data_IF_300214890860
#
_entry.id   IF_300214890860
#
_cell.length_a   1.000
_cell.length_b   1.000
_cell.length_c   1.000
_cell.angle_alpha   90.00
_cell.angle_beta   90.00
_cell.angle_gamma   90.00
#
_symmetry.space_group_name_H-M   'P 1'
#
loop_
_entity.id
_entity.type
_entity.pdbx_description
1 polymer ?
#
# COMPACT_ATOMS: atom_id res chain seq x y z
N UNK A 1 26.33 3.64 4.27
CA UNK A 1 26.49 3.55 3.05
C UNK A 1 25.60 2.11 2.51
N UNK A 2 24.47 2.00 1.72
CA UNK A 2 23.81 0.79 1.30
C UNK A 2 25.03 -0.23 0.64
N UNK A 3 25.07 -0.92 1.36
CA UNK A 3 25.83 -2.23 0.26
C UNK A 3 24.73 -3.66 0.37
N UNK A 4 25.07 -4.57 -0.53
CA UNK A 4 24.57 -5.42 -1.00
C UNK A 4 25.48 -6.88 0.59
N UNK A 5 24.86 -7.17 1.09
CA UNK A 5 25.03 -7.92 2.67
C UNK A 5 24.80 -9.37 2.14
N UNK A 6 23.57 -9.50 1.94
CA UNK A 6 23.41 -11.49 1.43
C UNK A 6 22.26 -11.63 0.17
N UNK A 7 22.88 -12.68 -0.36
CA UNK A 7 21.51 -13.11 -1.22
C UNK A 7 21.07 -14.54 -0.97
N UNK A 8 20.03 -14.44 -0.70
CA UNK A 8 18.85 -15.90 -0.84
C UNK A 8 18.47 -16.05 -1.64
N UNK A 9 18.88 -17.53 -2.13
CA UNK A 9 18.82 -18.64 -3.45
C UNK A 9 17.13 -18.89 -3.15
N UNK A 10 17.08 -19.26 -4.25
CA UNK A 10 15.78 -19.90 -3.89
C UNK A 10 14.43 -19.44 -3.74
N UNK A 11 14.18 -17.93 -4.04
CA UNK A 11 13.34 -17.74 -3.51
C UNK A 11 12.37 -17.48 -4.46
N UNK A 12 11.02 -17.96 -4.58
CA UNK A 12 10.04 -18.14 -5.49
C UNK A 12 9.39 -17.07 -5.49
N UNK A 13 8.89 -16.89 -4.35
CA UNK A 13 7.90 -15.69 -4.18
C UNK A 13 8.57 -14.96 -2.82
N UNK A 14 8.36 -13.49 -2.86
CA UNK A 14 8.67 -12.62 -2.05
C UNK A 14 7.57 -11.46 -1.59
N UNK A 15 6.94 -11.61 -0.04
CA UNK A 15 5.95 -10.67 0.56
C UNK A 15 6.31 -9.98 1.12
N UNK A 16 6.21 -8.31 1.42
CA UNK A 16 6.57 -7.68 2.06
C UNK A 16 5.71 -6.36 1.59
N UNK A 17 4.72 -6.45 2.67
CA UNK A 17 3.72 -5.01 2.56
C UNK A 17 3.86 -4.29 4.04
N UNK A 18 4.71 -4.27 4.40
CA UNK A 18 5.03 -3.79 5.73
C UNK A 18 6.24 -3.00 6.19
N UNK A 19 7.07 -2.47 5.47
CA UNK A 19 8.35 -1.80 6.59
C UNK A 19 8.73 -1.80 7.82
N UNK A 20 8.22 -1.25 8.60
CA UNK A 20 7.63 -1.99 10.32
C UNK A 20 8.55 -3.36 10.74
N UNK A 21 9.43 -3.01 11.74
CA UNK A 21 9.79 -4.46 12.12
C UNK A 21 10.80 -5.35 11.51
N UNK A 22 10.83 -4.92 10.15
CA UNK A 22 11.42 -5.79 9.07
C UNK A 22 10.77 -7.26 9.17
N UNK A 23 9.52 -6.75 8.55
CA UNK A 23 8.70 -8.04 8.43
C UNK A 23 8.00 -8.83 6.73
N UNK A 24 8.94 -9.76 6.61
CA UNK A 24 8.53 -10.41 5.08
C UNK A 24 8.39 -11.64 5.16
N UNK A 25 8.17 -12.04 4.16
CA UNK A 25 7.91 -14.38 3.94
C UNK A 25 8.21 -14.22 2.41
N UNK A 26 8.48 -15.38 2.49
CA UNK A 26 9.53 -15.99 1.38
C UNK A 26 8.53 -17.40 1.10
N UNK A 27 8.74 -17.65 -0.23
CA UNK A 27 8.26 -19.19 -0.70
C UNK A 27 8.96 -19.64 -1.56
N UNK A 28 10.01 -20.68 -1.18
CA UNK A 28 10.94 -21.41 -1.51
C UNK A 28 10.36 -22.47 -3.12
N UNK A 29 11.45 -22.65 -4.05
CA UNK A 29 10.76 -23.61 -5.18
C UNK A 29 9.91 -24.97 -4.53
N UNK A 30 10.21 -25.14 -3.42
CA UNK A 30 9.31 -26.55 -2.93
C UNK A 30 8.31 -25.77 -1.99
N UNK A 31 7.59 -24.75 -2.28
CA UNK A 31 6.29 -24.73 -1.82
C UNK A 31 6.65 -24.25 -0.67
N UNK A 32 8.07 -24.41 0.39
CA UNK A 32 7.99 -23.58 1.59
C UNK A 32 7.95 -22.40 1.98
N UNK A 33 7.00 -21.94 2.78
CA UNK A 33 6.97 -20.42 3.28
C UNK A 33 8.19 -20.13 4.64
N UNK A 34 8.38 -19.55 4.68
CA UNK A 34 9.28 -18.60 5.88
C UNK A 34 8.50 -17.02 6.06
N UNK A 35 8.43 -16.93 7.25
CA UNK A 35 7.99 -15.70 7.82
C UNK A 35 8.92 -14.78 8.91
N UNK A 36 9.49 -14.05 8.13
CA UNK A 36 10.34 -13.24 9.42
C UNK A 36 9.84 -11.99 9.76
N UNK A 37 10.01 -12.04 11.17
CA UNK A 37 9.34 -10.66 12.24
C UNK A 37 10.96 -10.27 12.91
N UNK A 38 11.31 -9.14 12.70
CA UNK A 38 12.35 -8.49 13.60
C UNK A 38 13.35 -9.89 13.43
N UNK A 39 14.09 -10.78 11.81
CA UNK A 39 14.89 -11.05 12.07
C UNK A 39 14.86 -12.60 12.94
N UNK A 40 13.33 -12.96 13.10
CA UNK A 40 12.70 -13.94 13.85
C UNK A 40 12.37 -14.96 12.43
N UNK A 41 12.71 -16.38 12.47
CA UNK A 41 12.19 -17.53 11.39
C UNK A 41 10.69 -17.61 11.91
N UNK A 42 10.01 -18.03 11.38
CA UNK A 42 8.71 -18.79 11.60
C UNK A 42 8.29 -19.38 10.26
N UNK A 43 8.49 -20.89 10.55
CA UNK A 43 7.94 -21.59 9.14
C UNK A 43 5.91 -21.44 9.13
N UNK A 44 6.09 -21.29 7.95
CA UNK A 44 4.29 -20.73 8.12
C UNK A 44 3.66 -21.25 6.42
N UNK A 45 2.87 -21.60 6.10
CA UNK A 45 2.03 -21.73 5.03
C UNK A 45 2.13 -20.31 3.80
N UNK A 46 1.52 -20.83 3.10
CA UNK A 46 1.33 -19.71 1.71
C UNK A 46 0.93 -18.17 1.98
N UNK A 47 1.98 -17.48 2.19
CA UNK A 47 1.39 -16.13 2.84
C UNK A 47 1.05 -15.28 1.89
N UNK A 48 -0.42 -14.76 2.27
CA UNK A 48 -1.05 -13.58 1.14
C UNK A 48 -0.76 -12.26 1.26
N UNK A 49 -0.75 -12.02 2.40
CA UNK A 49 -0.75 -10.50 3.14
C UNK A 49 -0.40 -10.54 4.13
N UNK A 50 0.81 -9.15 4.49
CA UNK A 50 1.44 -8.88 5.52
C UNK A 50 1.02 -7.67 6.00
N UNK A 51 0.78 -7.55 7.25
CA UNK A 51 0.68 -5.69 7.25
C UNK A 51 1.05 -5.35 8.80
N UNK A 52 1.14 -3.87 9.35
CA UNK A 52 0.78 -3.89 10.88
C UNK A 52 0.44 -2.66 11.16
N UNK A 53 -0.24 -3.34 12.43
CA UNK A 53 -0.65 -1.99 13.69
C UNK A 53 0.19 -2.28 14.86
N UNK A 54 -0.14 -0.72 15.40
CA UNK A 54 0.88 -0.40 16.83
C UNK A 54 2.15 -1.22 16.73
N UNK A 55 2.31 -1.99 17.74
CA UNK A 55 4.00 -3.24 17.72
C UNK A 55 2.95 -4.33 17.77
N UNK A 56 2.12 -4.71 16.47
CA UNK A 56 1.76 -6.04 16.45
C UNK A 56 1.74 -6.54 14.70
N UNK A 57 1.73 -7.62 14.23
CA UNK A 57 1.74 -7.67 13.06
C UNK A 57 0.73 -8.89 12.80
N UNK A 58 0.27 -8.55 11.75
CA UNK A 58 -0.87 -9.05 10.80
C UNK A 58 -0.51 -9.82 9.83
N UNK A 59 -0.75 -11.16 9.30
CA UNK A 59 -0.35 -11.93 8.63
C UNK A 59 -1.15 -12.92 7.67
N UNK A 60 -2.05 -12.58 6.80
CA UNK A 60 -2.96 -13.65 5.94
C UNK A 60 -2.25 -14.87 5.63
N UNK A 61 -2.53 -16.03 5.46
CA UNK A 61 -2.22 -17.39 5.10
C UNK A 61 -2.81 -18.07 4.94
N UNK A 62 -2.74 -19.17 3.79
CA UNK A 62 -3.48 -19.87 3.03
C UNK A 62 -3.94 -20.89 4.53
N UNK A 63 -5.20 -21.41 4.57
CA UNK A 63 -5.21 -22.23 5.23
C UNK A 63 -5.67 -23.66 4.61
N UNK A 64 -4.90 -23.95 3.28
CA UNK A 64 -4.75 -25.14 2.81
C UNK A 64 -6.31 -25.93 2.42
N UNK A 65 -7.43 -24.97 2.31
CA UNK A 65 -8.68 -25.26 2.11
C UNK A 65 -9.40 -24.73 0.94
N UNK A 66 -8.29 -23.44 0.57
CA UNK A 66 -9.29 -22.57 -0.04
C UNK A 66 -9.64 -20.77 0.84
N UNK A 67 -9.50 -20.76 1.88
CA UNK A 67 -9.71 -19.62 2.77
C UNK A 67 -8.16 -19.47 3.46
N UNK A 68 -8.61 -18.08 4.37
CA UNK A 68 -7.58 -17.53 4.37
C UNK A 68 -7.58 -17.49 5.93
N UNK A 69 -6.55 -18.21 6.87
CA UNK A 69 -6.34 -17.81 7.99
C UNK A 69 -5.52 -16.38 8.48
N UNK A 70 -5.98 -15.68 8.97
CA UNK A 70 -5.43 -14.58 9.89
C UNK A 70 -4.51 -14.83 11.09
N UNK A 71 -3.33 -14.15 11.04
CA UNK A 71 -2.44 -14.59 12.14
C UNK A 71 -1.91 -13.72 12.90
N UNK A 72 -2.02 -12.94 14.14
CA UNK A 72 -1.97 -11.77 15.14
C UNK A 72 -0.64 -12.22 15.75
N UNK A 73 0.36 -11.73 15.03
CA UNK A 73 1.92 -11.65 16.29
C UNK A 73 2.61 -10.36 16.71
N UNK A 74 3.15 -10.60 18.05
CA UNK A 74 3.65 -9.37 18.54
C UNK A 74 4.94 -9.33 17.38
N UNK A 75 5.33 -7.80 17.45
CA UNK A 75 6.63 -7.43 16.67
C UNK A 75 8.13 -8.03 17.09
N UNK A 76 7.55 -9.54 17.97
CA UNK A 76 9.00 -10.10 18.04
C UNK A 76 8.93 -11.21 17.24
N UNK A 77 7.51 -11.59 17.02
CA UNK A 77 6.87 -13.29 16.11
C UNK A 77 6.55 -14.13 17.09
N UNK A 78 6.00 -13.63 18.23
CA UNK A 78 5.29 -14.55 18.88
C UNK A 78 3.59 -14.67 18.57
N UNK A 79 3.58 -15.73 18.07
CA UNK A 79 1.75 -16.17 17.97
C UNK A 79 0.69 -15.32 19.23
N UNK A 80 0.38 -14.54 19.01
CA UNK A 80 -1.07 -13.82 20.07
C UNK A 80 -2.48 -14.86 19.62
N UNK A 81 -2.75 -14.80 18.24
CA UNK A 81 -3.90 -14.99 17.57
C UNK A 81 -4.30 -15.52 16.69
N UNK A 82 -5.23 -16.46 16.31
CA UNK A 82 -5.73 -16.97 14.98
C UNK A 82 -7.18 -16.56 14.57
N UNK A 83 -7.79 -15.78 13.89
CA UNK A 83 -8.71 -15.86 13.15
C UNK A 83 -9.03 -16.63 11.95
N UNK A 84 -9.89 -16.94 12.01
CA UNK A 84 -10.23 -18.27 10.85
C UNK A 84 -11.32 -17.84 9.87
N UNK A 85 -10.90 -17.96 8.25
CA UNK A 85 -12.01 -18.03 7.17
C UNK A 85 -12.19 -16.44 6.68
N UNK A 86 -11.36 -15.49 7.15
CA UNK A 86 -10.98 -14.52 7.00
C UNK A 86 -11.27 -14.22 5.05
N UNK A 87 -11.71 -12.68 5.15
CA UNK A 87 -11.58 -12.42 3.48
C UNK A 87 -9.82 -11.35 3.40
N UNK A 88 -9.68 -11.16 1.92
CA UNK A 88 -8.63 -10.53 1.90
C UNK A 88 -8.67 -9.35 2.40
N UNK A 89 -7.29 -9.25 3.07
CA UNK A 89 -7.17 -7.69 3.89
C UNK A 89 -6.83 -6.49 2.91
N UNK A 90 -7.61 -5.39 2.81
CA UNK A 90 -7.13 -4.52 2.18
C UNK A 90 -6.47 -3.36 2.92
N UNK A 91 -5.96 -2.87 2.31
CA UNK A 91 -4.49 -2.12 1.99
C UNK A 91 -4.24 -0.89 3.03
N UNK A 92 -5.52 -0.59 3.06
CA UNK A 92 -4.85 0.93 3.67
C UNK A 92 -6.31 0.96 5.15
N UNK A 93 -6.66 0.08 5.84
CA UNK A 93 -7.39 -0.22 6.82
C UNK A 93 -6.74 -0.33 8.11
N UNK A 94 -7.46 -0.72 9.24
CA UNK A 94 -6.96 -1.01 10.43
C UNK A 94 -6.78 -2.37 10.85
N UNK A 95 -5.80 -2.52 10.67
CA UNK A 95 -5.62 -4.15 10.42
C UNK A 95 -5.93 -4.81 12.13
N UNK A 96 -6.63 -4.20 13.46
CA UNK A 96 -7.16 -4.79 13.97
C UNK A 96 -8.59 -5.05 14.21
N UNK A 97 -9.12 -4.70 12.67
CA UNK A 97 -10.66 -4.87 12.44
C UNK A 97 -10.38 -5.93 11.57
N UNK A 98 -10.85 -6.92 11.74
CA UNK A 98 -11.43 -7.41 9.93
C UNK A 98 -12.37 -8.01 9.52
N UNK A 99 -12.93 -8.10 8.61
CA UNK A 99 -14.04 -8.91 8.03
C UNK A 99 -14.13 -10.45 7.64
N UNK A 100 -14.63 -11.18 8.13
CA UNK A 100 -14.86 -12.19 8.33
C UNK A 100 -16.56 -13.16 7.68
N UNK A 101 -15.93 -13.57 6.54
CA UNK A 101 -17.26 -13.80 5.21
C UNK A 101 -17.63 -15.24 6.02
N UNK A 102 -19.27 -15.15 6.55
CA UNK A 102 -19.91 -16.02 7.07
C UNK A 102 -20.33 -16.97 6.00
N UNK A 103 -19.54 -18.28 6.00
CA UNK A 103 -20.12 -19.25 5.20
C UNK A 103 -20.58 -20.12 5.95
N UNK A 104 -22.01 -19.97 5.20
CA UNK A 104 -22.78 -21.37 5.76
C UNK A 104 -22.89 -22.29 4.61
N UNK A 105 -22.21 -23.47 4.88
CA UNK A 105 -22.38 -25.19 4.62
C UNK A 105 -22.22 -24.99 2.81
N UNK A 106 -21.08 -24.45 2.20
CA UNK A 106 -20.87 -24.40 0.81
C UNK A 106 -22.05 -23.19 -0.30
N UNK A 107 -22.01 -21.99 0.88
CA UNK A 107 -22.47 -21.05 0.04
C UNK A 107 -22.20 -20.29 0.75
N UNK A 108 -21.41 -18.90 -0.16
CA UNK A 108 -20.82 -17.39 0.19
C UNK A 108 -22.33 -16.79 0.61
N UNK A 109 -22.56 -16.81 1.40
CA UNK A 109 -23.33 -15.75 1.78
C UNK A 109 -23.83 -14.38 1.51
N UNK A 110 -22.58 -13.84 1.21
CA UNK A 110 -22.59 -12.16 1.07
C UNK A 110 -22.63 -11.60 2.59
N UNK A 111 -22.54 -12.42 3.13
CA UNK A 111 -22.57 -11.49 4.99
C UNK A 111 -21.20 -11.53 5.20
N UNK A 112 -20.94 -10.53 5.80
CA UNK A 112 -19.37 -9.83 6.54
C UNK A 112 -19.67 -9.71 7.84
N UNK A 113 -19.13 -10.03 8.91
CA UNK A 113 -18.68 -9.75 10.37
C UNK A 113 -17.81 -8.84 10.50
N UNK A 114 -17.43 -7.61 11.43
CA UNK A 114 -16.46 -7.22 11.53
C UNK A 114 -16.12 -7.82 12.78
N UNK A 115 -14.38 -8.05 12.91
CA UNK A 115 -14.38 -9.15 14.16
C UNK A 115 -13.72 -8.14 14.44
N UNK A 116 -12.82 -7.95 16.07
CA UNK A 116 -11.55 -7.54 16.28
C UNK A 116 -10.55 -9.04 16.69
N UNK A 117 -9.45 -8.64 15.99
CA UNK A 117 -8.28 -9.63 15.78
C UNK A 117 -8.00 -10.29 17.05
N UNK A 118 -7.95 -9.11 17.85
CA UNK A 118 -7.16 -9.51 19.47
C UNK A 118 -8.14 -10.23 20.18
N UNK A 119 -9.41 -9.86 19.72
CA UNK A 119 -10.32 -10.84 21.28
C UNK A 119 -11.28 -11.65 20.35
N UNK A 120 -10.91 -11.77 19.27
CA UNK A 120 -12.38 -12.37 18.19
C UNK A 120 -13.99 -12.46 18.41
N UNK A 121 -14.11 -11.09 19.24
CA UNK A 121 -15.51 -10.49 19.41
C UNK A 121 -15.93 -9.88 18.07
N UNK A 122 -16.98 -10.60 17.43
CA UNK A 122 -17.65 -9.59 16.01
C UNK A 122 -18.36 -8.48 17.39
N UNK A 123 -17.76 -7.61 16.46
CA UNK A 123 -18.07 -5.88 16.32
C UNK A 123 -19.52 -5.34 15.87
N UNK A 124 -19.88 -6.05 15.00
CA UNK A 124 -21.54 -5.86 14.37
C UNK A 124 -21.50 -6.66 13.46
N UNK A 125 -22.52 -7.25 13.40
CA UNK A 125 -23.27 -8.20 12.11
C UNK A 125 -23.97 -7.40 11.33
N UNK A 126 -23.70 -7.78 9.78
CA UNK A 126 -24.51 -7.08 8.98
C UNK A 126 -25.07 -8.16 7.53
N UNK A 127 -25.93 -7.98 6.50
CA UNK A 127 -26.19 -8.78 5.84
C UNK A 127 -26.05 -7.98 4.55
N UNK A 128 -24.66 -7.29 4.28
CA UNK A 128 -24.43 -6.17 3.02
C UNK A 128 -23.04 -6.85 2.41
N UNK A 129 -23.18 -6.56 1.12
CA UNK A 129 -22.47 -7.10 0.08
C UNK A 129 -21.19 -5.48 -0.14
N UNK A 130 -20.60 -5.23 0.58
CA UNK A 130 -19.81 -4.02 0.42
C UNK A 130 -18.49 -4.00 1.59
N UNK A 131 -17.40 -3.13 1.15
CA UNK A 131 -16.63 -3.14 1.40
C UNK A 131 -16.38 -2.22 2.28
N UNK A 132 -16.07 -2.97 3.88
CA UNK A 132 -15.73 -1.81 5.11
C UNK A 132 -14.16 -1.52 5.22
N UNK A 133 -14.16 -0.10 5.50
CA UNK A 133 -12.70 0.37 5.61
C UNK A 133 -13.13 1.03 7.37
N UNK A 134 -11.56 0.60 7.99
CA UNK A 134 -12.01 1.22 9.40
C UNK A 134 -10.32 1.64 9.48
N UNK A 135 -10.75 3.59 9.86
CA UNK A 135 -10.00 4.25 9.90
C UNK A 135 -9.29 4.97 11.49
N UNK A 136 -8.51 4.40 12.09
CA UNK A 136 -8.28 4.84 13.51
C UNK A 136 -9.43 4.23 14.25
N UNK A 137 -10.45 4.91 14.43
CA UNK A 137 -11.68 4.51 15.41
C UNK A 137 -13.05 4.74 14.76
N UNK A 138 -13.44 4.86 13.65
CA UNK A 138 -14.22 5.53 12.05
C UNK A 138 -14.24 4.20 11.17
N UNK A 139 -15.50 4.40 11.19
CA UNK A 139 -15.98 2.61 10.36
C UNK A 139 -16.98 3.41 9.17
N UNK A 140 -16.43 2.58 7.62
CA UNK A 140 -17.01 3.30 6.61
C UNK A 140 -17.13 2.26 5.75
N UNK A 141 -18.18 2.90 4.84
CA UNK A 141 -17.90 1.69 3.29
C UNK A 141 -18.56 2.22 2.43
N UNK A 142 -18.12 1.94 1.14
CA UNK A 142 -18.40 2.57 -0.06
C UNK A 142 -19.21 1.56 -1.05
N UNK A 143 -19.95 2.05 -1.08
CA UNK A 143 -21.33 0.80 -2.20
C UNK A 143 -21.80 1.32 -3.16
N UNK A 144 -21.73 1.60 -4.70
CA UNK A 144 -22.43 2.10 -5.73
C UNK A 144 -22.45 3.42 -5.68
N UNK A 145 -21.09 4.05 -5.37
CA UNK A 145 -20.41 5.56 -5.43
C UNK A 145 -21.15 6.47 -3.72
N UNK A 146 -21.65 5.09 -3.08
CA UNK A 146 -22.16 5.85 -1.78
C UNK A 146 -21.02 5.56 -0.93
N UNK A 147 -20.37 6.67 0.08
CA UNK A 147 -19.88 6.19 1.04
C UNK A 147 -20.83 6.62 2.15
N UNK A 148 -20.96 5.87 3.28
CA UNK A 148 -21.36 5.66 4.21
C UNK A 148 -20.49 5.56 4.98
N UNK A 149 -20.63 6.14 6.67
CA UNK A 149 -20.14 6.48 8.29
C UNK A 149 -21.34 5.61 8.88
N UNK A 150 -20.91 4.81 9.97
CA UNK A 150 -21.32 4.13 11.11
C UNK A 150 -20.69 4.44 11.92
N UNK A 151 -21.32 3.99 13.39
CA UNK A 151 -21.06 4.05 14.41
C UNK A 151 -20.81 2.68 14.57
N UNK A 152 -20.17 2.68 15.68
CA UNK A 152 -19.94 1.00 16.79
C UNK A 152 -21.02 -0.02 17.23
N UNK A 153 -21.89 0.38 16.74
CA UNK A 153 -23.30 -0.09 16.77
C UNK A 153 -24.25 -0.75 16.07
N UNK A 154 -23.35 -0.07 14.63
CA UNK A 154 -23.90 -0.18 13.19
C UNK A 154 -25.26 0.77 12.58
N UNK A 155 -24.98 1.99 13.82
CA UNK A 155 -26.09 2.81 13.32
C UNK A 155 -25.53 3.85 12.29
N UNK A 156 -25.90 4.04 11.27
CA UNK A 156 -25.80 5.34 10.20
C UNK A 156 -25.73 6.76 11.07
N UNK A 157 -24.10 6.99 10.98
CA UNK A 157 -23.83 8.78 11.38
C UNK A 157 -24.47 8.89 10.34
N UNK A 158 -23.85 9.33 8.74
CA UNK A 158 -23.89 9.53 7.61
C UNK A 158 -23.98 9.10 6.74
N UNK A 159 -24.78 9.39 5.14
CA UNK A 159 -24.60 8.45 4.00
C UNK A 159 -24.63 9.86 3.03
N UNK A 160 -23.72 9.80 1.87
CA UNK A 160 -23.80 10.67 1.00
C UNK A 160 -23.63 9.34 -0.26
N UNK A 161 -24.31 10.29 -1.63
CA UNK A 161 -23.45 9.29 -3.03
C UNK A 161 -23.20 11.38 -3.47
N UNK A 162 -22.12 11.32 -4.02
CA UNK A 162 -20.85 11.92 -4.66
C UNK A 162 -21.38 12.08 -6.43
N UNK A 163 -22.00 11.01 -7.01
CA UNK A 163 -22.12 11.63 -8.39
C UNK A 163 -22.92 13.05 -8.64
N UNK A 164 -24.38 12.97 -8.12
CA UNK A 164 -24.66 14.61 -7.87
C UNK A 164 -24.09 15.78 -8.03
N UNK A 165 -22.87 15.88 -7.24
CA UNK A 165 -21.92 16.49 -6.76
C UNK A 165 -21.03 17.27 -7.82
N UNK A 166 -21.07 16.03 -9.11
CA UNK A 166 -19.71 16.34 -10.33
C UNK A 166 -20.75 16.80 -11.65
N UNK A 167 -21.92 16.35 -11.50
CA UNK A 167 -23.18 16.64 -12.39
C UNK A 167 -22.86 15.88 -13.66
N UNK A 168 -22.10 14.21 -13.04
CA UNK A 168 -21.48 12.77 -13.97
C UNK A 168 -21.56 12.15 -13.88
N UNK A 169 -21.57 10.73 -14.09
CA UNK A 169 -21.46 9.77 -13.65
C UNK A 169 -20.13 8.98 -13.78
N UNK A 170 -20.00 8.65 -11.99
CA UNK A 170 -19.07 8.15 -11.59
C UNK A 170 -18.34 6.83 -12.24
N UNK A 171 -17.29 6.15 -12.65
CA UNK A 171 -16.87 5.65 -13.65
C UNK A 171 -16.31 4.27 -12.75
N UNK A 172 -15.93 4.80 -11.69
CA UNK A 172 -15.04 3.80 -11.20
C UNK A 172 -15.33 3.58 -9.59
N UNK A 173 -15.48 2.59 -9.18
CA UNK A 173 -15.72 2.98 -7.23
C UNK A 173 -14.77 3.57 -6.62
N UNK A 174 -15.48 3.94 -5.48
CA UNK A 174 -14.10 4.98 -4.41
C UNK A 174 -13.69 4.03 -4.06
N UNK A 175 -12.32 4.41 -4.07
CA UNK A 175 -11.59 3.50 -2.98
C UNK A 175 -11.15 4.61 -1.87
N UNK A 176 -11.21 4.13 -0.55
CA UNK A 176 -11.09 5.13 0.43
C UNK A 176 -9.27 4.98 1.11
N UNK A 177 -8.64 6.01 0.69
CA UNK A 177 -7.15 5.65 1.43
C UNK A 177 -6.84 6.36 2.53
N UNK A 178 -7.71 6.48 3.06
CA UNK A 178 -7.66 6.58 4.63
C UNK A 178 -8.54 7.95 5.53
N UNK A 179 -7.87 8.24 6.64
CA UNK A 179 -8.12 9.75 7.38
C UNK A 179 -6.70 10.29 7.83
N UNK A 180 -7.05 11.61 7.39
CA UNK A 180 -6.26 12.93 7.62
C UNK A 180 -6.57 14.28 7.86
N UNK A 181 -6.25 14.60 8.91
CA UNK A 181 -6.28 16.15 9.21
C UNK A 181 -8.01 16.67 9.45
N UNK A 182 -9.04 15.22 9.88
CA UNK A 182 -10.63 15.35 10.41
C UNK A 182 -10.98 14.68 8.66
N UNK A 183 -10.50 14.78 7.57
CA UNK A 183 -11.21 14.39 6.58
C UNK A 183 -11.08 12.85 5.62
N UNK A 184 -11.94 12.15 5.28
CA UNK A 184 -11.71 10.74 4.58
C UNK A 184 -11.07 11.26 3.24
N UNK A 185 -10.29 11.02 2.92
CA UNK A 185 -9.95 10.77 1.64
C UNK A 185 -9.99 9.82 0.73
N UNK A 186 -10.43 10.11 -0.56
CA UNK A 186 -11.24 9.12 -1.42
C UNK A 186 -10.81 9.36 -2.58
N UNK A 187 -10.67 8.04 -3.48
CA UNK A 187 -9.64 8.20 -4.76
C UNK A 187 -10.77 7.61 -5.58
N UNK A 188 -11.08 8.62 -7.01
CA UNK A 188 -12.10 8.19 -7.35
C UNK A 188 -11.91 8.29 -8.92
N UNK A 189 -12.63 8.08 -10.03
CA UNK A 189 -12.43 8.67 -11.37
C UNK A 189 -13.57 9.15 -11.58
N UNK A 190 -14.04 10.29 -12.79
CA UNK A 190 -14.69 10.91 -12.86
C UNK A 190 -14.67 11.12 -14.54
N UNK A 191 -15.31 10.59 -15.97
CA UNK A 191 -14.98 11.01 -16.88
C UNK A 191 -13.51 10.38 -17.36
N UNK A 192 -13.01 8.93 -16.79
CA UNK A 192 -11.55 8.63 -17.19
C UNK A 192 -10.69 9.68 -16.56
N UNK A 193 -10.95 10.72 -15.72
CA UNK A 193 -9.97 11.50 -15.01
C UNK A 193 -10.08 11.25 -13.72
N UNK A 194 -9.18 10.90 -13.22
CA UNK A 194 -8.39 10.24 -11.47
C UNK A 194 -8.87 11.49 -10.71
N UNK A 195 -9.37 11.63 -9.99
CA UNK A 195 -9.75 12.74 -8.63
C UNK A 195 -9.46 12.02 -7.15
N UNK A 196 -9.22 12.91 -6.28
CA UNK A 196 -8.52 12.66 -5.27
C UNK A 196 -9.93 13.70 -4.49
N UNK A 197 -10.79 12.92 -3.62
CA UNK A 197 -11.94 13.57 -2.69
C UNK A 197 -11.46 13.60 -1.26
N UNK A 198 -11.75 15.50 -0.83
CA UNK A 198 -11.43 15.53 0.57
C UNK A 198 -12.79 16.02 1.44
N UNK A 199 -12.97 14.69 2.20
CA UNK A 199 -14.62 14.74 2.71
C UNK A 199 -14.57 14.99 4.14
N UNK A 200 -15.83 15.96 4.75
CA UNK A 200 -15.88 15.70 5.99
C UNK A 200 -16.15 14.62 6.93
N UNK A 201 -15.18 13.95 7.88
CA UNK A 201 -15.83 12.63 8.32
C UNK A 201 -16.99 12.97 9.35
N UNK A 202 -17.01 14.19 10.02
CA UNK A 202 -18.45 14.49 10.89
C UNK A 202 -19.43 14.74 9.95
N UNK A 203 -19.51 15.31 8.96
CA UNK A 203 -21.05 15.29 7.94
C UNK A 203 -20.94 14.79 6.89
N UNK A 204 -20.23 14.32 6.44
CA UNK A 204 -20.04 13.48 5.17
C UNK A 204 -19.83 14.89 3.80
N UNK A 205 -19.87 15.59 4.04
CA UNK A 205 -19.86 17.09 3.35
C UNK A 205 -18.70 16.77 2.20
N UNK A 206 -18.55 16.91 0.90
CA UNK A 206 -17.04 17.10 -0.02
C UNK A 206 -16.83 18.55 0.46
N UNK A 207 -15.81 18.41 1.08
CA UNK A 207 -14.94 19.94 1.27
C UNK A 207 -14.40 20.19 -0.05
N UNK A 208 -13.51 19.12 -0.95
CA UNK A 208 -13.05 19.59 -1.75
C UNK A 208 -12.32 18.48 -2.97
N UNK A 209 -12.75 18.70 -4.31
CA UNK A 209 -12.09 17.34 -5.45
C UNK A 209 -10.81 18.19 -6.02
N UNK A 210 -9.96 17.51 -5.93
CA UNK A 210 -8.50 17.41 -6.40
C UNK A 210 -8.56 16.67 -8.04
N UNK A 211 -8.50 17.47 -9.20
CA UNK A 211 -8.68 16.80 -10.48
C UNK A 211 -8.02 17.96 -11.04
N UNK A 212 -7.29 17.09 -12.78
CA UNK A 212 -6.38 17.43 -13.87
C UNK A 212 -7.50 18.70 -14.21
N UNK A 213 -7.23 20.21 -14.51
CA UNK A 213 -8.31 20.92 -14.91
C UNK A 213 -7.38 20.86 -16.80
N UNK A 214 -8.68 20.08 -17.69
CA UNK A 214 -8.59 20.84 -19.16
C UNK A 214 -7.20 22.03 -19.08
N UNK A 215 -7.65 23.48 -18.66
CA UNK A 215 -6.68 24.02 -18.93
C UNK A 215 -5.51 24.38 -18.26
N UNK A 216 -5.11 23.73 -17.58
CA UNK A 216 -3.66 23.28 -17.12
C UNK A 216 -3.05 23.05 -18.05
N UNK A 217 -2.61 23.31 -19.43
CA UNK A 217 -1.65 23.62 -20.81
C UNK A 217 -0.12 23.78 -19.95
N UNK A 218 -0.01 24.72 -18.76
CA UNK A 218 1.36 25.46 -17.88
C UNK A 218 1.07 24.47 -16.91
N UNK A 219 2.79 23.64 -17.01
CA UNK A 219 3.25 23.04 -16.28
C UNK A 219 3.74 23.02 -15.08
N UNK A 220 3.22 24.59 -14.67
CA UNK A 220 3.56 25.05 -13.15
C UNK A 220 2.63 24.65 -11.91
N UNK A 221 1.60 23.71 -12.55
CA UNK A 221 0.93 22.95 -11.09
C UNK A 221 0.13 21.56 -11.70
N UNK A 222 1.01 20.39 -11.68
CA UNK A 222 0.69 19.20 -11.15
C UNK A 222 -0.52 18.91 -10.86
N UNK A 223 -1.38 18.70 -11.19
CA UNK A 223 -3.01 18.23 -10.96
C UNK A 223 -3.08 17.06 -11.80
N UNK A 224 -2.55 16.26 -11.16
CA UNK A 224 -3.45 14.41 -10.09
C UNK A 224 -3.97 13.68 -11.64
N UNK A 225 -2.30 13.09 -12.05
CA UNK A 225 -3.10 11.55 -11.89
C UNK A 225 -2.99 10.81 -10.53
N UNK A 226 -4.03 10.65 -10.03
CA UNK A 226 -4.14 9.88 -8.70
C UNK A 226 -3.92 8.58 -8.74
N UNK A 227 -1.99 7.91 -8.67
CA UNK A 227 -1.89 6.61 -8.57
C UNK A 227 -1.75 6.23 -6.62
N UNK A 228 -0.77 6.79 -6.12
CA UNK A 228 -0.22 6.15 -4.74
C UNK A 228 -0.68 7.73 -3.96
N UNK A 229 -1.53 7.31 -2.93
CA UNK A 229 -2.43 8.51 -1.77
C UNK A 229 -1.66 7.86 -0.83
N UNK A 230 -0.72 9.29 0.01
CA UNK A 230 0.34 8.78 1.52
C UNK A 230 -0.40 9.95 2.18
N UNK A 231 -1.11 8.97 3.73
CA UNK A 231 -1.39 9.92 4.41
C UNK A 231 -0.41 10.23 5.38
N UNK A 232 0.42 11.12 5.51
CA UNK A 232 0.87 11.63 6.56
C UNK A 232 0.38 12.32 8.19
N UNK A 233 0.30 11.38 9.17
CA UNK A 233 -0.61 11.66 10.28
C UNK A 233 -0.33 12.84 11.25
N UNK A 234 1.25 12.82 11.24
CA UNK A 234 2.09 13.33 12.12
C UNK A 234 2.26 15.13 11.55
N UNK A 235 2.30 15.31 10.44
CA UNK A 235 2.16 16.50 9.51
C UNK A 235 0.87 16.95 9.21
N UNK A 236 0.28 16.31 9.30
CA UNK A 236 -1.28 16.65 8.48
C UNK A 236 -1.47 16.71 7.25
N UNK A 237 -0.13 16.26 6.51
CA UNK A 237 -0.04 16.21 4.68
C UNK A 237 -0.32 14.73 4.14
N UNK A 238 -1.15 15.14 2.46
CA UNK A 238 -1.37 14.45 1.85
C UNK A 238 -0.79 14.17 1.14
N UNK A 239 0.03 13.04 0.44
CA UNK A 239 0.92 13.21 -0.54
C UNK A 239 0.39 12.64 -1.33
N UNK A 240 0.25 12.60 -2.79
CA UNK A 240 -0.03 12.15 -3.63
C UNK A 240 0.83 12.06 -4.62
N UNK A 241 1.26 11.06 -5.49
CA UNK A 241 2.26 10.75 -6.41
C UNK A 241 1.94 9.85 -7.50
N UNK A 242 2.18 10.22 -8.33
CA UNK A 242 2.59 9.56 -10.22
C UNK A 242 3.66 9.96 -10.44
N UNK A 243 3.83 10.39 -11.71
CA UNK A 243 4.70 11.27 -12.60
C UNK A 243 5.16 12.32 -11.78
N UNK A 244 4.47 13.41 -11.08
CA UNK A 244 4.85 14.54 -10.55
C UNK A 244 4.19 14.01 -8.93
N UNK A 245 5.46 14.35 -7.75
CA UNK A 245 4.68 14.32 -6.70
C UNK A 245 3.88 15.42 -6.12
N UNK A 246 2.73 15.68 -5.51
CA UNK A 246 1.80 17.00 -5.05
C UNK A 246 1.47 16.67 -3.73
N UNK A 247 1.47 17.57 -2.60
CA UNK A 247 2.03 17.55 -1.39
C UNK A 247 0.62 18.64 -1.04
N UNK A 248 -0.47 18.38 -0.27
CA UNK A 248 -1.72 19.07 0.38
C UNK A 248 -1.77 19.10 1.43
N UNK A 249 -2.07 20.04 1.84
CA UNK A 249 -1.91 20.08 3.67
C UNK A 249 -3.30 19.90 3.99
N UNK A 250 -4.03 19.13 4.86
CA UNK A 250 -5.19 18.43 4.93
C UNK A 250 -6.25 19.52 5.90
N UNK A 251 -5.21 20.69 6.54
CA UNK A 251 -6.00 21.52 7.52
C UNK A 251 -6.67 22.81 6.00
N UNK A 252 -6.07 23.59 5.40
CA UNK A 252 -6.30 24.36 4.48
C UNK A 252 -6.63 23.50 2.88
N UNK A 253 -6.41 22.26 3.03
CA UNK A 253 -6.60 21.90 1.23
C UNK A 253 -5.99 22.65 -0.04
N UNK A 254 -5.06 22.77 0.43
CA UNK A 254 -3.85 23.61 -0.46
C UNK A 254 -3.03 22.41 -0.82
N UNK A 255 -2.59 22.61 -1.74
CA UNK A 255 -1.63 22.53 -2.45
C UNK A 255 -0.04 22.68 -2.06
N UNK A 256 0.69 22.96 -1.73
CA UNK A 256 1.51 23.22 -0.65
C UNK A 256 2.83 23.10 -1.46
N UNK A 257 3.59 21.56 -1.70
CA UNK A 257 4.59 21.47 -2.73
C UNK A 257 4.10 20.65 -3.62
N UNK A 258 4.81 21.25 -4.86
CA UNK A 258 4.53 20.13 -6.52
C UNK A 258 6.05 19.69 -6.36
N UNK A 259 6.60 18.71 -7.30
CA UNK A 259 7.63 17.84 -7.75
C UNK A 259 7.78 17.48 -8.75
N UNK A 260 8.64 17.11 -9.66
CA UNK A 260 8.70 16.11 -10.38
C UNK A 260 10.23 15.34 -9.89
N UNK A 261 9.75 13.99 -9.33
CA UNK A 261 11.35 13.66 -8.55
C UNK A 261 12.43 13.28 -10.56
N UNK A 262 11.36 12.71 -11.68
CA UNK A 262 12.20 12.74 -12.72
C UNK A 262 13.19 14.06 -13.05
N UNK A 263 13.09 14.83 -13.28
CA UNK A 263 14.12 16.01 -13.59
C UNK A 263 15.05 16.13 -12.64
N UNK A 264 15.06 15.34 -11.35
CA UNK A 264 16.20 15.54 -10.65
C UNK A 264 17.19 13.99 -10.90
N UNK A 265 16.22 12.97 -12.20
CA UNK A 265 17.32 11.99 -12.35
C UNK A 265 17.78 11.86 -14.01
N UNK A 266 17.13 12.65 -13.92
CA UNK A 266 17.77 13.52 -16.50
C UNK A 266 19.15 13.77 -16.10
N UNK A 267 19.55 13.93 -14.85
CA UNK A 267 21.09 15.11 -14.80
C UNK A 267 21.74 13.74 -14.58
N UNK A 268 21.55 12.61 -14.33
CA UNK A 268 22.52 11.35 -13.46
C UNK A 268 22.86 10.59 -13.90
N UNK A 269 21.06 9.78 -15.07
CA UNK A 269 20.97 8.79 -15.67
C UNK A 269 20.30 9.01 -16.78
N UNK A 270 21.61 8.13 -17.63
CA UNK A 270 20.84 8.25 -18.87
C UNK A 270 20.10 6.87 -19.50
N UNK A 271 18.77 7.04 -19.14
CA UNK A 271 17.77 5.64 -18.59
C UNK A 271 16.76 6.41 -18.66
N UNK A 272 15.75 5.62 -19.44
CA UNK A 272 14.16 5.71 -18.85
C UNK A 272 13.69 5.21 -17.74
N UNK A 273 12.78 5.90 -17.27
CA UNK A 273 12.51 5.59 -15.91
C UNK A 273 11.11 4.73 -15.88
N UNK A 274 10.77 3.74 -15.64
CA UNK A 274 9.91 3.48 -16.33
C UNK A 274 8.31 2.79 -15.02
N UNK A 275 8.81 3.07 -13.81
CA UNK A 275 7.94 2.56 -12.77
C UNK A 275 7.90 2.97 -11.47
N UNK A 276 7.00 3.85 -10.72
CA UNK A 276 7.31 4.19 -9.54
C UNK A 276 6.56 2.32 -8.20
N UNK A 277 7.05 2.24 -8.02
CA UNK A 277 6.77 1.53 -6.35
C UNK A 277 7.19 2.27 -5.11
N UNK A 278 5.70 3.16 -5.31
CA UNK A 278 6.24 3.61 -3.27
C UNK A 278 5.39 2.52 -2.78
N UNK A 279 6.41 2.19 -1.33
CA UNK A 279 6.18 1.10 -0.39
C UNK A 279 6.28 1.77 0.92
N UNK A 280 6.42 2.86 0.97
CA UNK A 280 6.57 3.38 2.14
C UNK A 280 5.45 4.07 2.77
N UNK A 281 4.54 3.56 3.79
CA UNK A 281 3.39 4.36 4.65
C UNK A 281 3.63 5.80 4.61
N UNK A 282 5.03 6.09 5.70
CA UNK A 282 5.32 7.44 5.79
C UNK A 282 5.61 8.48 4.37
N UNK A 283 5.37 7.88 3.60
CA UNK A 283 6.31 8.84 2.14
C UNK A 283 7.60 9.29 2.11
N UNK A 284 8.25 8.78 3.30
CA UNK A 284 9.58 9.59 3.27
C UNK A 284 10.93 9.15 1.98
N UNK A 285 10.26 7.88 1.54
CA UNK A 285 11.03 7.43 0.54
C UNK A 285 10.16 6.75 -0.72
N UNK A 286 10.25 7.39 -1.78
CA UNK A 286 9.89 6.44 -3.11
C UNK A 286 11.29 5.62 -3.61
N UNK A 287 10.47 4.55 -4.34
CA UNK A 287 11.59 3.56 -4.99
C UNK A 287 10.79 3.60 -6.38
N UNK A 288 11.95 4.26 -7.03
CA UNK A 288 12.12 3.97 -8.33
C UNK A 288 12.86 2.67 -9.43
N UNK A 289 12.09 2.19 -10.25
CA UNK A 289 12.71 1.45 -11.13
C UNK A 289 12.88 2.14 -12.14
N UNK A 290 14.04 1.14 -12.89
CA UNK A 290 15.11 1.64 -14.06
C UNK A 290 14.87 0.42 -14.98
N UNK A 291 14.21 1.06 -16.17
CA UNK A 291 14.58 -0.36 -17.14
C UNK A 291 15.70 0.78 -18.63
N UNK A 292 16.63 -0.19 -18.27
CA UNK A 292 17.52 0.04 -19.56
C UNK A 292 17.36 0.21 -20.64
N UNK A 293 17.43 1.20 -22.14
CA UNK A 293 17.01 1.11 -23.49
C UNK A 293 17.01 0.14 -23.97
N UNK A 294 18.14 -1.23 -23.71
CA UNK A 294 18.17 -2.13 -24.01
C UNK A 294 17.63 -3.40 -23.52
N UNK A 295 17.20 -3.13 -22.53
CA UNK A 295 16.13 -4.49 -21.64
C UNK A 295 14.67 -4.50 -21.68
N UNK A 296 14.68 -5.17 -21.87
CA UNK A 296 12.99 -5.12 -21.07
C UNK A 296 12.35 -5.47 -20.05
N UNK A 297 13.27 -5.71 -18.61
CA UNK A 297 12.73 -5.48 -17.60
C UNK A 297 13.81 -4.70 -16.64
N UNK A 298 13.28 -4.40 -15.60
CA UNK A 298 14.18 -3.48 -14.64
C UNK A 298 15.30 -3.85 -14.24
N UNK A 299 16.26 -3.55 -14.40
CA UNK A 299 17.76 -3.90 -14.13
C UNK A 299 18.42 -3.04 -12.91
N UNK A 300 18.16 -1.65 -13.17
CA UNK A 300 18.21 -0.69 -11.31
C UNK A 300 17.19 -0.45 -10.77
N UNK A 301 17.73 0.05 -9.19
CA UNK A 301 16.86 1.01 -8.64
C UNK A 301 17.55 2.20 -7.91
N UNK A 302 16.48 2.88 -7.72
CA UNK A 302 17.04 4.31 -6.61
C UNK A 302 15.62 4.67 -5.80
N UNK A 303 16.60 4.86 -4.80
CA UNK A 303 15.61 5.84 -4.10
C UNK A 303 15.68 7.19 -3.35
N UNK A 304 14.50 7.45 -3.59
CA UNK A 304 14.78 9.18 -3.72
C UNK A 304 13.94 9.27 -2.53
N UNK A 305 14.57 10.32 -1.50
CA UNK A 305 14.07 11.40 -0.39
C UNK A 305 12.91 12.40 -0.76
N UNK A 306 12.12 12.16 -0.35
CA UNK A 306 10.86 13.55 -0.10
C UNK A 306 11.38 14.43 0.18
N UNK A 307 11.76 14.30 1.51
CA UNK A 307 12.07 15.60 2.15
C UNK A 307 13.46 16.65 1.61
N UNK A 308 14.29 15.29 1.35
CA UNK A 308 15.44 16.59 0.83
C UNK A 308 15.55 16.34 -0.73
N UNK A 309 14.49 15.68 -1.56
CA UNK A 309 14.34 15.61 -2.92
C UNK A 309 15.35 15.34 -3.79
N UNK A 310 16.37 14.52 -2.99
CA UNK A 310 17.44 13.67 -3.47
C UNK A 310 17.67 12.29 -3.79
N UNK A 311 18.32 11.81 -4.69
CA UNK A 311 18.17 10.40 -4.52
C UNK A 311 19.07 10.10 -3.55
N UNK A 312 19.00 9.23 -2.43
CA UNK A 312 19.63 8.78 -1.23
C UNK A 312 20.97 7.82 -2.10
N UNK A 313 20.15 6.99 -2.51
CA UNK A 313 20.90 5.71 -3.08
C UNK A 313 20.65 5.22 -4.61
N UNK A 314 21.32 4.57 -5.83
CA UNK A 314 20.93 3.97 -6.67
C UNK A 314 22.24 3.02 -6.91
N UNK A 315 21.71 1.81 -7.59
CA UNK A 315 22.39 0.69 -8.08
C UNK A 315 21.76 -0.39 -9.00
N UNK A 316 23.06 -0.36 -10.10
CA UNK A 316 22.84 -1.40 -10.87
C UNK A 316 22.67 -3.03 -10.81
N UNK A 317 21.68 -3.75 -10.54
CA UNK A 317 22.06 -4.91 -9.47
C UNK A 317 22.63 -6.08 -10.63
N UNK A 318 22.55 -5.97 -11.67
CA UNK A 318 22.82 -7.09 -13.02
C UNK A 318 24.33 -6.62 -14.12
N UNK A 319 25.08 -7.56 -14.21
CA UNK A 319 26.19 -7.27 -14.86
C UNK A 319 25.55 -7.27 -16.34
N UNK A 320 26.19 -6.80 -17.47
CA UNK A 320 25.71 -7.15 -18.96
C UNK A 320 25.78 -8.43 -19.53
N UNK A 321 26.07 -9.58 -18.32
CA UNK A 321 26.24 -11.19 -19.29
C UNK A 321 24.76 -11.48 -18.49
N UNK A 322 24.55 -10.90 -17.19
CA UNK A 322 23.38 -11.63 -16.56
C UNK A 322 22.36 -10.96 -17.61
N UNK A 323 21.73 -9.82 -17.59
CA UNK A 323 21.32 -8.65 -18.43
C UNK A 323 20.69 -9.46 -19.90
N UNK A 324 21.84 -10.20 -20.51
CA UNK A 324 21.70 -10.49 -21.83
C UNK A 324 21.47 -12.28 -21.89
N UNK A 325 21.00 -12.69 -20.06
CA UNK A 325 20.11 -13.99 -19.89
C UNK A 325 18.91 -13.65 -19.07
N UNK A 326 18.30 -12.48 -19.74
CA UNK A 326 16.88 -11.74 -19.23
C UNK A 326 16.96 -11.73 -18.01
N UNK A 327 18.17 -11.66 -16.68
CA UNK A 327 17.77 -10.96 -15.58
C UNK A 327 17.90 -9.54 -14.90
N UNK A 328 16.56 -9.87 -14.19
CA UNK A 328 16.39 -8.94 -13.83
C UNK A 328 15.20 -8.33 -12.38
N UNK A 329 14.72 -7.04 -12.35
CA UNK A 329 13.79 -6.88 -11.40
C UNK A 329 12.53 -7.52 -11.14
N UNK A 330 12.15 -8.65 -10.53
CA UNK A 330 10.66 -8.40 -10.84
C UNK A 330 9.72 -7.86 -10.37
N UNK A 331 8.43 -7.74 -11.27
CA UNK A 331 7.20 -6.71 -11.55
C UNK A 331 6.59 -6.88 -9.79
N UNK A 332 6.03 -5.90 -9.33
CA UNK A 332 5.51 -5.86 -8.19
C UNK A 332 6.07 -5.96 -6.75
N UNK A 333 6.00 -4.98 -6.17
CA UNK A 333 6.48 -5.22 -4.41
C UNK A 333 7.92 -5.98 -4.96
N UNK A 334 9.00 -5.76 -5.68
CA UNK A 334 10.22 -6.85 -5.92
C UNK A 334 11.24 -5.65 -5.08
N UNK A 335 11.03 -4.47 -4.99
CA UNK A 335 11.86 -3.67 -4.22
C UNK A 335 10.93 -3.29 -2.70
N UNK A 336 11.47 -3.96 -1.27
CA UNK A 336 11.25 -3.47 -0.28
C UNK A 336 12.19 -2.18 0.78
N UNK A 337 11.55 -1.28 1.16
CA UNK A 337 12.50 -0.28 2.02
C UNK A 337 12.45 -0.53 3.52
N UNK A 338 12.87 -1.09 4.25
CA UNK A 338 12.82 -1.24 5.57
C UNK A 338 13.04 -0.13 7.02
N UNK A 339 12.37 0.16 8.03
CA UNK A 339 12.55 1.08 8.74
C UNK A 339 13.83 0.43 9.14
N UNK A 340 14.16 -0.50 9.79
CA UNK A 340 15.12 -1.19 10.38
C UNK A 340 16.43 -1.32 9.68
N UNK A 341 16.42 -0.47 8.27
CA UNK A 341 17.54 0.18 7.59
C UNK A 341 18.18 -1.03 6.82
N UNK A 342 17.41 -2.08 5.97
CA UNK A 342 17.80 -2.77 4.94
C UNK A 342 16.68 -2.36 4.07
N UNK A 343 17.42 -3.07 2.69
CA UNK A 343 16.16 -2.99 1.43
C UNK A 343 16.14 -4.37 0.81
N UNK A 344 15.15 -5.38 0.71
CA UNK A 344 15.11 -6.30 -0.48
C UNK A 344 14.66 -5.98 -1.13
N UNK A 345 15.27 -6.75 -2.53
CA UNK A 345 15.16 -6.53 -3.80
C UNK A 345 15.05 -8.27 -3.90
N UNK A 346 13.48 -8.43 -4.60
CA UNK A 346 13.74 -9.65 -5.32
C UNK A 346 13.95 -9.55 -7.21
N UNK A 347 14.28 -10.95 -7.58
CA UNK A 347 14.75 -10.84 -9.10
C UNK A 347 13.89 -12.01 -10.08
N UNK A 348 14.08 -12.02 -10.97
CA UNK A 348 13.11 -13.40 -11.64
C UNK A 348 14.59 -14.48 -11.71
N UNK A 349 15.14 -14.40 -11.02
CA UNK A 349 16.93 -15.24 -10.83
C UNK A 349 16.05 -16.10 -9.64
N UNK A 350 14.87 -16.10 -9.26
CA UNK A 350 14.74 -16.40 -7.71
C UNK A 350 15.72 -16.28 -6.45
N UNK A 351 15.77 -14.85 -6.94
CA UNK A 351 16.83 -14.74 -5.71
C UNK A 351 16.28 -13.65 -4.92
N UNK A 352 16.66 -13.08 -3.39
CA UNK A 352 16.45 -12.52 -2.47
C UNK A 352 18.25 -11.37 -2.39
N UNK A 353 17.94 -10.28 -2.84
CA UNK A 353 18.92 -9.37 -2.62
C UNK A 353 18.88 -8.37 -1.24
N UNK A 354 19.41 -8.50 -0.16
CA UNK A 354 19.64 -7.95 1.29
C UNK A 354 20.29 -6.80 1.04
N UNK A 355 20.16 -5.48 1.55
CA UNK A 355 21.45 -4.27 1.51
C UNK A 355 21.01 -3.80 2.72
N UNK A 356 21.96 -3.42 3.00
CA UNK A 356 21.92 -2.80 4.57
C UNK A 356 23.07 -1.34 4.64
N UNK A 357 22.28 -0.58 5.42
CA UNK A 357 22.70 0.53 5.76
C UNK A 357 24.28 0.61 6.46
N UNK A 358 25.38 0.31 6.20
CA UNK A 358 26.22 0.00 6.63
C UNK A 358 26.93 1.49 7.51
N UNK A 359 26.93 1.96 8.97
CA UNK A 359 27.29 2.99 9.05
C UNK A 359 28.88 2.67 8.75
N UNK A 360 29.52 3.66 7.98
CA UNK A 360 31.12 3.89 8.37
C UNK A 360 31.78 4.42 10.30
#
# INVERSE_FOLDING_TARGET
>A
MWKETKVVKDVRHFYSFDARYGVYATTDKDDNSMLYINGKEIPIREVYHIRSYDDKVVVQVDDGKGLNDTRLYTKYGELLNVVKNTNSLDDNTNMRYLEICSKEAGKSTGFYNLVDIETNEVIFKENYLGTRCVFGNMIFSNENNIVTRYDWDGSILWQHNYEPDFNVKINLGFVMEGVCGGKLWVKSSVDWHDILLAIDVNTGELLKAFSKSKEDTNHEHCVLHVNEVFLNQESGQVMNVYDCVSVIDSGTLNVIDSYYPEKEFEKDIDERVHYLLANNPYAKYLIYLCIMEEDDTPTCFFIFNTETKQIEFSTRMFTPKERSKGYGITNHYAVQFFDTGYICVHDNGDRLHIFEDVKD
#
